data_IF_581224064792
#
_entry.id   IF_581224064792
#
_cell.length_a   1.000
_cell.length_b   1.000
_cell.length_c   1.000
_cell.angle_alpha   90.00
_cell.angle_beta   90.00
_cell.angle_gamma   90.00
#
_symmetry.space_group_name_H-M   'P 1'
#
loop_
_entity.id
_entity.type
_entity.pdbx_description
1 polymer ?
#
# COMPACT_ATOMS: atom_id res chain seq x y z
N UNK A 1 52.50 -19.04 20.43
CA UNK A 1 53.11 -18.47 21.62
C UNK A 1 54.58 -18.16 21.03
N UNK A 2 54.96 -16.91 21.70
CA UNK A 2 56.01 -16.50 21.18
C UNK A 2 57.29 -17.02 21.57
N UNK A 3 58.00 -18.09 20.86
CA UNK A 3 59.49 -18.55 21.06
C UNK A 3 60.21 -17.90 21.43
N UNK A 4 61.06 -16.85 22.28
CA UNK A 4 61.72 -15.95 23.32
C UNK A 4 62.62 -15.47 22.55
N UNK A 5 62.93 -15.92 21.08
CA UNK A 5 64.20 -15.44 19.87
C UNK A 5 64.08 -14.26 19.74
N UNK A 6 64.79 -13.34 19.94
CA UNK A 6 64.98 -12.31 19.30
C UNK A 6 64.48 -11.87 17.52
N UNK A 7 63.84 -11.50 16.93
CA UNK A 7 63.57 -11.54 16.12
C UNK A 7 63.31 -10.07 15.22
N UNK A 8 64.26 -10.04 13.78
CA UNK A 8 64.67 -9.01 13.16
C UNK A 8 63.33 -8.36 12.36
N UNK A 9 63.38 -6.59 12.59
CA UNK A 9 62.63 -6.00 11.76
C UNK A 9 63.23 -5.24 10.86
N UNK A 10 63.01 -5.54 9.48
CA UNK A 10 63.56 -4.92 8.14
C UNK A 10 62.64 -3.92 7.78
N UNK A 11 63.28 -2.50 7.66
CA UNK A 11 63.07 -0.80 7.27
C UNK A 11 63.23 -1.60 5.69
N UNK A 12 62.89 -0.45 5.02
CA UNK A 12 63.23 0.11 3.40
C UNK A 12 63.35 1.50 3.62
N UNK A 13 64.35 1.95 2.61
CA UNK A 13 64.32 3.61 3.11
C UNK A 13 65.03 4.19 1.01
N UNK A 14 63.46 4.62 1.17
CA UNK A 14 63.75 5.41 -0.29
C UNK A 14 63.50 6.34 -0.69
N UNK A 15 63.51 7.24 -1.90
CA UNK A 15 63.32 8.60 -2.51
C UNK A 15 62.15 8.41 -3.61
N UNK A 16 60.93 9.10 -2.83
CA UNK A 16 60.13 9.33 -4.05
C UNK A 16 59.77 10.62 -3.86
N UNK A 17 59.41 11.67 -5.12
CA UNK A 17 58.88 12.46 -5.51
C UNK A 17 59.76 13.84 -4.31
N UNK A 18 60.53 13.57 -4.15
CA UNK A 18 61.50 14.75 -3.31
C UNK A 18 61.74 14.05 -2.44
N UNK A 19 60.63 13.53 -1.38
CA UNK A 19 60.66 13.22 0.10
C UNK A 19 61.42 11.83 0.63
N UNK A 20 62.26 11.52 1.42
CA UNK A 20 62.57 10.76 1.79
C UNK A 20 61.39 9.59 2.62
N UNK A 21 61.54 8.61 2.29
CA UNK A 21 59.98 7.56 3.14
C UNK A 21 61.11 6.30 3.57
N UNK A 22 60.60 6.17 5.22
CA UNK A 22 61.11 4.74 5.63
C UNK A 22 59.76 4.42 6.16
N UNK A 23 59.59 2.97 5.36
CA UNK A 23 58.90 2.02 6.08
C UNK A 23 59.10 0.43 6.41
N UNK A 24 58.60 0.08 7.47
CA UNK A 24 58.68 -1.23 7.16
C UNK A 24 58.26 -2.57 6.39
N UNK A 25 59.58 -3.72 6.07
CA UNK A 25 59.31 -4.53 4.87
C UNK A 25 58.43 -5.35 5.35
N UNK A 26 58.95 -5.55 6.79
CA UNK A 26 58.57 -7.02 7.33
C UNK A 26 59.52 -7.65 8.72
N UNK A 27 59.44 -8.74 9.00
CA UNK A 27 59.48 -9.29 10.34
C UNK A 27 60.13 -10.31 9.87
N UNK A 28 61.30 -11.26 10.07
CA UNK A 28 62.52 -12.08 9.84
C UNK A 28 61.08 -13.79 10.02
N UNK A 29 60.59 -13.96 11.22
CA UNK A 29 59.92 -15.03 10.95
C UNK A 29 58.39 -15.30 10.62
N UNK A 30 57.40 -13.81 11.04
CA UNK A 30 56.58 -14.00 10.73
C UNK A 30 56.10 -13.95 9.34
N UNK A 31 57.06 -12.83 8.88
CA UNK A 31 56.81 -12.55 7.13
C UNK A 31 57.51 -13.31 6.40
N UNK A 32 58.56 -13.69 6.94
CA UNK A 32 59.46 -14.39 6.51
C UNK A 32 60.48 -13.62 5.25
N UNK A 33 61.16 -12.55 5.81
CA UNK A 33 61.26 -11.49 5.31
C UNK A 33 62.78 -11.38 5.45
N UNK A 34 63.80 -11.32 4.54
CA UNK A 34 64.98 -11.65 4.40
C UNK A 34 65.86 -10.13 3.58
N UNK A 35 67.20 -9.96 3.32
CA UNK A 35 67.66 -8.66 2.80
C UNK A 35 67.34 -8.47 1.67
N UNK A 36 67.16 -9.97 1.02
CA UNK A 36 67.31 -9.93 -0.71
C UNK A 36 65.64 -9.51 -0.94
N UNK A 37 64.67 -9.96 0.03
CA UNK A 37 63.15 -9.74 -0.42
C UNK A 37 63.01 -7.74 -0.20
N UNK A 38 63.49 -7.66 1.20
CA UNK A 38 63.35 -6.30 1.17
C UNK A 38 63.91 -5.48 0.45
N UNK A 39 64.53 -5.89 -0.36
CA UNK A 39 65.57 -4.73 -1.58
C UNK A 39 64.45 -5.22 -3.00
N UNK A 40 64.29 -6.37 -2.99
CA UNK A 40 62.98 -6.49 -3.91
C UNK A 40 61.64 -5.34 -3.87
N UNK A 41 61.04 -5.26 -2.46
CA UNK A 41 60.33 -4.31 -2.11
C UNK A 41 60.42 -2.95 -2.33
N UNK A 42 61.73 -2.71 -1.93
CA UNK A 42 62.45 -1.33 -2.35
C UNK A 42 62.20 -0.95 -3.48
N UNK A 43 62.34 -1.82 -4.57
CA UNK A 43 62.73 -1.38 -5.92
C UNK A 43 61.57 -1.39 -6.68
N UNK A 44 60.62 -2.22 -6.24
CA UNK A 44 58.95 -1.76 -6.52
C UNK A 44 58.64 -0.86 -6.37
N UNK A 45 58.56 0.01 -5.12
CA UNK A 45 58.14 1.02 -4.65
C UNK A 45 59.15 2.13 -5.15
N UNK A 46 60.41 2.28 -5.64
CA UNK A 46 61.45 3.50 -6.49
C UNK A 46 60.20 3.14 -7.61
N UNK A 47 60.44 2.05 -8.40
CA UNK A 47 59.88 1.92 -9.94
C UNK A 47 58.29 2.22 -10.03
N UNK A 48 57.61 2.68 -8.91
CA UNK A 48 55.93 3.33 -8.61
C UNK A 48 55.17 1.35 -9.12
N UNK A 49 55.71 0.49 -9.17
CA UNK A 49 54.64 -0.85 -9.15
C UNK A 49 54.32 -1.33 -8.62
N UNK A 50 54.25 -0.49 -6.77
CA UNK A 50 53.44 -0.56 -5.73
C UNK A 50 53.17 0.45 -4.64
N UNK A 51 52.01 0.58 -4.45
CA UNK A 51 51.95 2.33 -3.44
C UNK A 51 53.40 1.50 -2.31
N UNK A 52 53.49 2.95 -1.49
CA UNK A 52 53.89 2.66 -0.19
C UNK A 52 53.02 2.40 0.55
N UNK A 53 53.70 1.56 1.88
CA UNK A 53 52.26 1.37 3.03
C UNK A 53 51.27 2.96 3.66
N UNK A 54 51.92 3.77 3.46
CA UNK A 54 50.77 4.60 3.70
C UNK A 54 50.08 5.22 2.26
N UNK A 55 50.69 5.54 1.47
CA UNK A 55 49.58 5.58 0.65
C UNK A 55 48.20 4.03 0.58
N UNK A 56 48.86 3.39 0.91
CA UNK A 56 48.17 1.93 0.29
C UNK A 56 46.97 1.87 1.80
N UNK A 57 47.32 2.71 2.56
CA UNK A 57 46.64 2.66 4.01
C UNK A 57 45.53 4.03 3.44
N UNK A 58 46.08 4.95 2.79
CA UNK A 58 45.21 6.39 2.43
C UNK A 58 44.04 6.01 1.28
N UNK A 59 44.58 4.88 0.58
CA UNK A 59 43.85 4.34 -0.76
C UNK A 59 42.65 3.49 -0.35
N UNK A 60 42.73 2.52 0.76
CA UNK A 60 41.82 1.63 1.51
C UNK A 60 41.13 2.70 2.76
N UNK A 61 41.44 3.86 3.36
CA UNK A 61 41.01 4.61 4.07
C UNK A 61 39.63 5.20 2.85
N UNK A 62 40.29 5.75 1.46
CA UNK A 62 39.56 6.52 0.87
C UNK A 62 38.27 5.82 0.17
N UNK A 63 39.06 4.21 -0.22
CA UNK A 63 37.84 3.39 -0.77
C UNK A 63 36.69 3.36 0.47
N UNK A 64 37.09 2.50 1.28
CA UNK A 64 36.05 2.38 2.45
C UNK A 64 35.14 3.83 2.82
N UNK A 65 36.02 4.99 2.52
CA UNK A 65 35.15 6.51 2.99
C UNK A 65 34.28 6.42 1.28
N UNK A 66 34.24 6.26 0.29
CA UNK A 66 33.64 5.99 -0.81
C UNK A 66 32.84 5.20 -0.87
N UNK A 67 32.70 3.83 -0.35
CA UNK A 67 32.00 2.66 -0.18
C UNK A 67 30.96 3.13 0.69
N UNK A 68 31.27 4.01 1.90
CA UNK A 68 30.32 4.45 3.14
C UNK A 68 29.24 5.57 2.67
N UNK A 69 29.80 6.38 1.70
CA UNK A 69 29.08 7.49 0.84
C UNK A 69 28.03 7.05 -0.17
N UNK A 70 28.90 5.79 -0.60
CA UNK A 70 27.73 5.29 -1.95
C UNK A 70 26.20 5.11 -1.52
N UNK A 71 25.67 5.40 -2.39
CA UNK A 71 24.14 5.40 -2.63
C UNK A 71 23.56 3.54 -3.11
N UNK A 72 23.36 3.38 -2.12
CA UNK A 72 22.80 1.72 -2.31
C UNK A 72 20.96 2.08 -2.14
N UNK A 73 20.61 1.31 -2.49
CA UNK A 73 19.15 1.23 -3.02
C UNK A 73 18.73 0.55 -1.19
N UNK A 74 19.17 -0.21 -0.31
CA UNK A 74 19.21 -0.29 1.03
C UNK A 74 18.95 1.53 1.80
N UNK A 75 20.66 2.36 1.45
CA UNK A 75 20.17 3.02 2.32
C UNK A 75 19.26 4.62 1.55
N UNK A 76 18.96 4.13 0.26
CA UNK A 76 17.54 4.80 -0.27
C UNK A 76 15.91 4.42 0.90
N UNK A 77 16.53 3.29 0.96
CA UNK A 77 15.06 2.77 1.12
C UNK A 77 14.67 3.25 2.65
N UNK A 78 15.89 3.90 3.52
CA UNK A 78 16.24 3.70 4.91
C UNK A 78 15.84 5.24 5.06
N UNK A 79 16.51 6.26 4.21
CA UNK A 79 16.05 7.52 4.14
C UNK A 79 14.74 7.74 3.63
N UNK A 80 14.30 7.09 2.76
CA UNK A 80 12.83 7.17 2.53
C UNK A 80 11.73 6.92 3.72
N UNK A 81 12.32 5.90 4.74
CA UNK A 81 11.11 5.60 5.91
C UNK A 81 11.39 6.65 6.89
N UNK A 82 12.96 7.36 6.84
CA UNK A 82 12.94 8.39 7.83
C UNK A 82 12.40 9.55 7.64
N UNK A 83 12.34 9.80 6.16
CA UNK A 83 11.91 11.34 6.14
C UNK A 83 9.73 11.03 5.32
N UNK A 84 9.45 10.23 5.89
CA UNK A 84 8.20 9.37 5.60
C UNK A 84 7.75 9.18 6.68
N UNK A 85 7.87 9.70 8.09
CA UNK A 85 7.06 8.78 9.24
C UNK A 85 5.82 8.66 9.31
N UNK A 86 4.92 9.72 8.35
CA UNK A 86 3.51 9.80 8.85
C UNK A 86 3.26 8.87 7.20
N UNK A 87 3.89 8.12 6.73
CA UNK A 87 3.13 7.42 5.10
C UNK A 87 2.49 6.15 5.70
N UNK A 88 0.94 6.15 5.22
CA UNK A 88 0.16 5.14 5.68
C UNK A 88 0.42 3.99 4.64
N UNK A 89 0.35 2.97 5.48
CA UNK A 89 1.07 1.69 4.84
C UNK A 89 2.79 1.68 4.50
N UNK A 90 3.48 2.26 5.12
CA UNK A 90 4.96 2.01 5.27
C UNK A 90 5.09 0.46 5.79
N UNK A 91 4.77 0.01 6.59
CA UNK A 91 4.69 -1.71 7.02
C UNK A 91 4.61 -2.55 5.84
N UNK A 92 3.38 -2.23 5.15
CA UNK A 92 3.30 -3.04 3.73
C UNK A 92 4.45 -2.57 2.67
N UNK A 93 4.58 -1.83 2.74
CA UNK A 93 5.99 -1.14 1.67
C UNK A 93 7.12 -1.68 2.30
N UNK A 94 7.56 -2.17 3.47
CA UNK A 94 8.40 -2.47 3.94
C UNK A 94 8.80 -4.19 3.60
N UNK A 95 7.68 -4.76 4.15
CA UNK A 95 7.06 -6.09 3.52
C UNK A 95 7.37 -6.47 2.08
N UNK A 96 7.12 -5.58 1.17
CA UNK A 96 7.75 -5.62 -0.21
C UNK A 96 8.84 -5.09 -0.39
N UNK A 97 9.28 -4.44 0.09
CA UNK A 97 11.05 -3.72 0.25
C UNK A 97 11.71 -5.15 0.47
N UNK A 98 11.00 -5.38 1.59
CA UNK A 98 12.32 -7.16 1.90
C UNK A 98 12.20 -8.26 1.48
N UNK A 99 10.91 -8.58 1.18
CA UNK A 99 10.48 -9.70 0.15
C UNK A 99 10.94 -9.70 -1.71
N UNK A 100 11.11 -8.10 -1.98
CA UNK A 100 11.07 -8.50 -3.55
C UNK A 100 11.88 -7.51 -3.79
N UNK A 101 11.70 -6.48 -3.26
CA UNK A 101 13.60 -5.28 -3.84
C UNK A 101 14.78 -5.30 -3.14
N UNK A 102 14.98 -5.58 -1.79
CA UNK A 102 15.63 -5.73 -1.14
C UNK A 102 16.56 -6.87 -1.69
N UNK A 103 16.41 -7.88 -1.93
CA UNK A 103 16.97 -9.48 -2.20
C UNK A 103 17.78 -8.86 -3.74
N UNK A 104 17.25 -8.03 -4.39
CA UNK A 104 17.83 -8.19 -5.77
C UNK A 104 18.66 -6.41 -6.28
N UNK A 105 17.62 -5.53 -5.50
CA UNK A 105 18.26 -4.60 -5.86
C UNK A 105 18.99 -3.54 -4.45
N UNK A 106 19.05 -4.43 -2.97
CA UNK A 106 19.50 -3.70 -2.08
C UNK A 106 20.83 -2.97 -1.93
N UNK A 107 22.09 -3.85 -2.63
CA UNK A 107 23.46 -3.27 -2.56
C UNK A 107 24.09 -2.35 -3.69
N UNK A 108 22.75 -2.21 -4.77
CA UNK A 108 22.84 -1.76 -6.04
C UNK A 108 22.72 -0.46 -5.71
N UNK A 109 23.75 0.41 -6.83
CA UNK A 109 23.29 2.20 -6.66
C UNK A 109 21.93 2.37 -8.00
N UNK A 110 20.80 3.19 -7.26
CA UNK A 110 19.90 2.86 -7.89
C UNK A 110 20.01 3.17 -9.37
N UNK A 111 21.20 4.28 -10.13
CA UNK A 111 21.31 4.84 -11.14
C UNK A 111 21.95 3.42 -12.37
N UNK A 112 22.25 2.63 -11.59
CA UNK A 112 23.01 0.89 -12.43
C UNK A 112 21.35 -0.27 -12.57
N UNK A 113 20.34 0.72 -12.08
CA UNK A 113 19.35 -0.53 -12.25
C UNK A 113 18.40 -0.16 -13.57
N UNK A 114 18.42 -1.32 -14.92
CA UNK A 114 18.37 -1.08 -15.92
C UNK A 114 16.94 -1.59 -16.44
N UNK A 115 15.84 -1.35 -17.75
CA UNK A 115 14.84 -1.56 -18.12
C UNK A 115 14.53 -3.60 -17.71
N UNK A 116 15.57 -3.98 -18.26
CA UNK A 116 15.94 -5.78 -18.16
C UNK A 116 15.75 -6.16 -16.59
N UNK A 117 16.55 -5.04 -15.82
CA UNK A 117 16.45 -5.91 -14.51
C UNK A 117 14.92 -5.70 -13.86
N UNK A 118 13.85 -4.72 -14.24
CA UNK A 118 12.69 -4.15 -13.82
C UNK A 118 11.74 -5.48 -14.34
N UNK A 119 11.78 -5.37 -15.58
CA UNK A 119 11.24 -6.91 -16.64
C UNK A 119 11.52 -7.78 -16.11
N UNK A 120 12.62 -8.30 -16.05
CA UNK A 120 13.05 -9.68 -15.39
C UNK A 120 12.84 -10.29 -13.80
N UNK A 121 12.31 -8.64 -12.93
CA UNK A 121 11.68 -8.59 -11.59
C UNK A 121 9.83 -8.87 -12.05
N UNK A 122 9.45 -8.13 -12.74
CA UNK A 122 8.11 -8.16 -13.11
C UNK A 122 8.09 -9.32 -14.04
N UNK A 123 8.62 -10.47 -14.53
CA UNK A 123 8.19 -11.56 -15.18
C UNK A 123 8.12 -12.63 -13.92
N UNK A 124 9.06 -12.57 -13.12
CA UNK A 124 9.34 -13.30 -12.40
C UNK A 124 8.43 -13.58 -11.13
N UNK A 125 8.35 -12.41 -10.92
CA UNK A 125 7.04 -12.43 -10.00
C UNK A 125 5.61 -12.38 -10.53
N UNK A 126 5.19 -12.56 -11.53
CA UNK A 126 3.81 -13.04 -12.38
C UNK A 126 3.69 -14.04 -12.54
N UNK A 127 5.16 -15.22 -12.55
CA UNK A 127 4.61 -16.46 -12.14
C UNK A 127 4.21 -16.85 -10.84
N UNK A 128 4.33 -16.02 -9.49
CA UNK A 128 3.56 -16.80 -8.63
C UNK A 128 2.86 -15.62 -8.25
N UNK A 129 2.73 -14.48 -8.34
CA UNK A 129 1.68 -13.58 -7.74
C UNK A 129 1.36 -12.86 -8.71
N UNK A 130 -0.36 -12.23 -8.21
CA UNK A 130 -1.12 -11.98 -8.82
C UNK A 130 -0.73 -10.51 -9.55
N UNK A 131 -1.16 -10.29 -11.14
CA UNK A 131 -0.93 -8.88 -11.06
C UNK A 131 -0.81 -7.75 -10.17
N UNK A 132 -2.16 -7.23 -9.82
CA UNK A 132 -2.34 -6.29 -8.54
C UNK A 132 -1.10 -6.40 -7.62
N UNK A 133 -0.23 -7.44 -7.15
CA UNK A 133 0.77 -7.71 -6.06
C UNK A 133 1.73 -7.12 -6.88
N UNK A 134 1.94 -7.62 -7.72
CA UNK A 134 2.88 -7.05 -9.03
C UNK A 134 3.08 -5.46 -9.04
N UNK A 135 1.95 -5.21 -9.60
CA UNK A 135 2.11 -3.40 -9.92
C UNK A 135 2.16 -2.78 -8.11
N UNK A 136 1.66 -3.15 -7.29
CA UNK A 136 2.32 -2.60 -6.12
C UNK A 136 3.90 -2.57 -5.93
N UNK A 137 4.59 -3.97 -6.23
CA UNK A 137 6.38 -4.07 -5.51
C UNK A 137 6.87 -2.79 -7.24
N UNK A 138 6.42 -2.50 -8.46
CA UNK A 138 7.04 -1.99 -9.15
C UNK A 138 6.70 -0.51 -8.43
N UNK A 139 5.40 0.35 -8.25
CA UNK A 139 4.74 1.18 -8.15
C UNK A 139 5.72 1.62 -6.66
N UNK A 140 5.95 0.83 -6.03
CA UNK A 140 7.10 1.40 -4.60
C UNK A 140 9.07 1.30 -5.09
N UNK A 141 9.01 0.51 -6.19
CA UNK A 141 10.47 0.53 -6.69
C UNK A 141 10.04 2.15 -7.32
N UNK A 142 8.98 2.44 -8.23
CA UNK A 142 9.12 4.05 -9.24
C UNK A 142 9.29 5.11 -7.99
N UNK A 143 8.36 4.53 -6.72
CA UNK A 143 8.39 5.74 -5.36
C UNK A 143 9.75 6.07 -4.89
N UNK A 144 10.45 5.00 -4.85
CA UNK A 144 11.67 5.24 -4.08
C UNK A 144 12.61 6.03 -5.35
N UNK A 145 12.66 5.99 -6.58
CA UNK A 145 13.31 6.29 -7.45
C UNK A 145 12.80 7.60 -7.58
N UNK A 146 11.63 7.77 -7.88
CA UNK A 146 11.08 9.24 -7.73
C UNK A 146 11.68 10.67 -6.48
N UNK A 147 11.35 9.42 -5.59
CA UNK A 147 11.80 10.20 -4.61
C UNK A 147 13.65 10.62 -4.28
N UNK A 148 13.98 9.96 -5.01
CA UNK A 148 15.77 10.24 -4.80
C UNK A 148 15.86 11.24 -5.95
N UNK A 149 15.46 11.59 -7.16
CA UNK A 149 15.07 12.04 -8.00
C UNK A 149 14.53 14.07 -7.19
N UNK A 150 13.74 13.70 -6.59
CA UNK A 150 13.33 15.28 -6.54
C UNK A 150 13.77 15.86 -5.11
N UNK A 151 14.08 14.79 -4.34
CA UNK A 151 15.27 15.20 -3.27
C UNK A 151 16.51 15.19 -3.56
N UNK A 152 17.23 15.33 -4.87
CA UNK A 152 18.59 15.20 -5.19
C UNK A 152 19.54 14.41 -4.52
N UNK A 153 18.94 13.12 -4.00
CA UNK A 153 19.79 12.26 -3.18
C UNK A 153 21.52 11.46 -3.81
N UNK A 154 20.29 10.79 -4.94
CA UNK A 154 21.51 10.33 -5.38
C UNK A 154 21.34 10.37 -7.26
N UNK A 155 21.70 9.93 -8.35
CA UNK A 155 21.14 10.13 -9.77
C UNK A 155 20.16 8.49 -9.74
N UNK A 156 18.94 8.82 -10.65
CA UNK A 156 18.27 7.46 -11.31
C UNK A 156 18.33 7.48 -12.32
N UNK A 157 18.18 6.24 -12.82
CA UNK A 157 17.47 5.92 -14.14
C UNK A 157 16.42 6.68 -14.74
N UNK A 158 16.27 6.97 -15.93
CA UNK A 158 14.83 7.57 -16.87
C UNK A 158 14.83 6.30 -17.96
N UNK A 159 13.62 6.08 -17.49
CA UNK A 159 12.92 4.95 -18.31
C UNK A 159 11.47 4.80 -17.70
N UNK A 160 10.96 4.47 -18.38
CA UNK A 160 9.56 4.26 -18.01
C UNK A 160 9.55 2.74 -17.40
N UNK A 161 8.60 2.59 -16.46
CA UNK A 161 8.65 1.49 -16.06
C UNK A 161 7.11 0.24 -16.63
N UNK A 162 7.30 -0.33 -17.50
CA UNK A 162 5.89 -1.51 -17.59
C UNK A 162 4.84 -1.82 -16.65
N UNK A 163 3.66 -0.97 -16.21
CA UNK A 163 2.97 -1.67 -15.64
C UNK A 163 2.55 -3.36 -15.59
N UNK A 164 2.09 -3.95 -15.19
CA UNK A 164 0.91 -5.11 -15.25
C UNK A 164 -0.41 -4.98 -15.14
N UNK A 165 -1.29 -5.18 -16.33
CA UNK A 165 -2.81 -4.57 -16.54
C UNK A 165 -3.22 -5.52 -15.36
N UNK A 166 -4.72 -4.87 -14.42
CA UNK A 166 -4.99 -5.38 -13.74
C UNK A 166 -6.23 -5.25 -13.53
N UNK A 167 -7.11 -6.47 -13.99
CA UNK A 167 -8.56 -6.40 -13.93
C UNK A 167 -9.04 -7.19 -13.19
N UNK A 168 -9.00 -6.08 -12.03
CA UNK A 168 -9.60 -7.12 -10.48
C UNK A 168 -11.23 -6.35 -9.63
N UNK A 169 -11.28 -5.58 -11.20
CA UNK A 169 -13.01 -4.91 -11.02
C UNK A 169 -13.79 -5.99 -10.32
N UNK A 170 -13.93 -6.59 -9.18
CA UNK A 170 -15.70 -7.34 -9.10
C UNK A 170 -16.90 -6.48 -8.44
N UNK A 171 -17.46 -6.61 -8.40
CA UNK A 171 -18.63 -5.87 -7.72
C UNK A 171 -19.50 -7.40 -6.86
N UNK A 172 -19.56 -7.23 -5.59
CA UNK A 172 -19.99 -8.46 -4.98
C UNK A 172 -21.20 -8.16 -4.87
N UNK A 173 -22.25 -9.08 -5.02
CA UNK A 173 -23.65 -8.49 -4.88
C UNK A 173 -24.09 -10.32 -4.12
N UNK A 174 -25.56 -10.03 -3.84
CA UNK A 174 -25.83 -11.50 -3.10
C UNK A 174 -27.34 -11.07 -3.38
N UNK A 175 -27.90 -12.62 -4.16
CA UNK A 175 -29.70 -12.95 -4.38
C UNK A 175 -30.18 -12.46 -2.82
N UNK A 176 -31.17 -12.22 -2.98
CA UNK A 176 -32.62 -12.18 -2.03
C UNK A 176 -32.47 -13.23 -0.92
N UNK A 177 -32.00 -14.88 -1.21
CA UNK A 177 -32.18 -15.92 -0.57
C UNK A 177 -30.51 -16.34 -0.26
N UNK A 178 -29.51 -15.43 -0.57
CA UNK A 178 -28.50 -14.95 0.11
C UNK A 178 -27.81 -14.33 0.82
N UNK A 179 -28.78 -13.39 0.99
CA UNK A 179 -29.15 -12.00 1.71
C UNK A 179 -29.55 -12.73 2.84
N UNK A 180 -31.07 -13.07 3.02
CA UNK A 180 -31.57 -14.05 3.81
C UNK A 180 -30.99 -14.98 4.51
N UNK A 181 -30.29 -15.46 4.34
CA UNK A 181 -29.69 -16.51 4.66
C UNK A 181 -28.48 -16.09 5.49
N UNK A 182 -27.79 -15.00 5.05
CA UNK A 182 -26.63 -14.54 5.40
C UNK A 182 -27.63 -13.89 6.85
N UNK A 183 -28.57 -12.88 6.80
CA UNK A 183 -29.29 -12.12 8.17
C UNK A 183 -29.65 -13.59 9.07
N UNK A 184 -29.95 -14.64 8.64
CA UNK A 184 -30.35 -15.61 9.80
C UNK A 184 -29.15 -16.01 10.26
N UNK A 185 -28.26 -16.31 10.01
CA UNK A 185 -26.64 -16.50 10.35
C UNK A 185 -26.10 -15.80 11.54
N UNK A 186 -26.29 -14.38 10.96
CA UNK A 186 -26.19 -13.02 11.77
C UNK A 186 -26.95 -13.73 12.87
N UNK A 187 -28.30 -13.10 13.04
CA UNK A 187 -29.28 -13.46 14.22
C UNK A 187 -28.75 -14.16 14.78
N UNK A 188 -28.38 -15.63 14.52
CA UNK A 188 -28.22 -16.96 15.21
C UNK A 188 -26.74 -16.85 15.45
N UNK A 189 -25.59 -16.25 15.19
CA UNK A 189 -24.43 -15.98 15.69
C UNK A 189 -24.27 -15.20 17.71
N UNK A 190 -23.90 -16.26 18.49
CA UNK A 190 -23.74 -16.03 19.82
C UNK A 190 -22.57 -14.68 19.83
N UNK A 191 -22.00 -14.35 18.50
CA UNK A 191 -20.79 -13.08 18.78
C UNK A 191 -21.85 -11.97 18.40
N UNK A 192 -22.76 -11.54 19.43
CA UNK A 192 -23.37 -9.80 19.05
C UNK A 192 -21.87 -8.81 18.30
N UNK A 193 -20.96 -8.82 18.78
CA UNK A 193 -20.17 -8.05 18.15
C UNK A 193 -19.87 -8.17 16.60
N UNK A 194 -19.40 -9.43 16.36
CA UNK A 194 -19.50 -9.71 15.09
C UNK A 194 -20.55 -9.65 14.13
N UNK A 195 -21.85 -9.85 15.03
CA UNK A 195 -23.23 -9.59 14.40
C UNK A 195 -23.60 -8.21 13.66
N UNK A 196 -23.31 -7.54 15.11
CA UNK A 196 -23.86 -5.88 15.06
C UNK A 196 -22.87 -5.23 13.70
N UNK A 197 -21.59 -5.98 13.85
CA UNK A 197 -20.64 -5.01 13.19
C UNK A 197 -20.82 -5.75 11.77
N UNK A 198 -21.45 -6.75 11.13
CA UNK A 198 -21.70 -7.20 10.02
C UNK A 198 -22.96 -6.18 9.06
N UNK A 199 -24.31 -6.28 9.89
CA UNK A 199 -25.51 -5.57 10.38
C UNK A 199 -25.07 -4.01 10.15
N UNK A 200 -23.57 -3.29 10.71
CA UNK A 200 -23.86 -1.81 10.37
C UNK A 200 -23.22 -1.84 9.48
N UNK A 201 -22.26 -2.56 8.28
CA UNK A 201 -21.90 -2.15 7.31
C UNK A 201 -23.09 -2.59 6.13
N UNK A 202 -23.83 -3.34 6.34
CA UNK A 202 -24.83 -3.73 5.24
C UNK A 202 -25.85 -2.01 5.74
N UNK A 203 -26.01 -1.58 7.04
CA UNK A 203 -26.98 -0.39 6.90
C UNK A 203 -26.50 0.64 6.50
N UNK A 204 -25.16 0.72 6.91
CA UNK A 204 -24.42 2.09 6.42
C UNK A 204 -23.31 2.39 5.24
N UNK A 205 -23.02 0.90 4.30
CA UNK A 205 -21.70 0.91 3.62
C UNK A 205 -20.85 1.26 4.16
N UNK A 206 -20.52 1.60 5.09
CA UNK A 206 -19.02 2.15 5.59
C UNK A 206 -18.11 0.98 5.46
N UNK A 207 -16.70 1.30 5.52
CA UNK A 207 -15.34 0.17 5.26
C UNK A 207 -14.90 -0.26 7.04
N UNK A 208 -14.62 -1.44 6.57
CA UNK A 208 -14.19 -2.27 7.63
C UNK A 208 -13.25 -1.59 9.01
N UNK A 209 -12.48 -0.52 8.28
CA UNK A 209 -11.25 0.17 9.01
C UNK A 209 -11.58 1.41 9.58
N UNK A 210 -12.62 1.83 9.26
CA UNK A 210 -13.78 2.90 9.70
C UNK A 210 -14.67 2.55 11.06
N UNK A 211 -15.28 1.20 10.70
CA UNK A 211 -15.49 0.23 12.27
C UNK A 211 -14.89 0.22 12.80
N UNK A 212 -13.70 -0.21 13.15
CA UNK A 212 -13.05 -0.14 13.89
C UNK A 212 -12.33 0.63 14.35
N UNK A 213 -12.51 1.98 14.57
CA UNK A 213 -12.36 2.92 14.66
C UNK A 213 -13.01 3.91 14.92
N UNK A 214 -14.63 3.24 14.92
CA UNK A 214 -15.67 3.93 15.31
C UNK A 214 -15.59 4.57 17.03
N UNK A 215 -15.99 5.15 17.33
CA UNK A 215 -16.39 5.58 18.50
C UNK A 215 -17.72 6.30 19.08
N UNK A 216 -18.52 5.95 20.27
CA UNK A 216 -19.40 6.28 20.93
C UNK A 216 -20.02 7.67 20.17
N UNK A 217 -18.57 8.71 20.68
CA UNK A 217 -18.78 10.22 20.67
C UNK A 217 -18.89 10.49 18.66
N UNK A 218 -18.61 9.88 18.08
CA UNK A 218 -18.59 9.62 16.87
C UNK A 218 -19.75 9.58 15.90
N UNK A 219 -21.18 8.85 17.00
CA UNK A 219 -22.47 8.84 16.49
C UNK A 219 -23.21 9.77 17.06
N UNK A 220 -23.65 10.53 16.39
CA UNK A 220 -24.59 11.71 16.57
C UNK A 220 -26.32 11.03 16.58
N UNK A 221 -26.83 10.97 17.52
CA UNK A 221 -28.23 10.36 17.49
C UNK A 221 -28.92 11.34 17.48
N UNK A 222 -28.50 12.84 18.07
CA UNK A 222 -30.09 13.65 17.85
C UNK A 222 -30.27 14.64 16.13
N UNK A 223 -29.06 14.82 15.62
CA UNK A 223 -28.90 14.57 14.18
C UNK A 223 -29.05 14.04 13.11
N UNK A 224 -28.49 13.04 13.42
CA UNK A 224 -28.97 11.25 12.77
C UNK A 224 -27.67 11.02 11.90
N UNK A 225 -26.25 11.11 12.14
CA UNK A 225 -25.04 11.51 11.65
C UNK A 225 -24.35 10.56 11.97
N UNK A 226 -23.30 9.54 11.48
CA UNK A 226 -22.08 9.28 11.79
C UNK A 226 -20.93 9.89 11.22
N UNK A 227 -20.51 10.32 12.57
CA UNK A 227 -19.27 10.95 11.78
C UNK A 227 -17.68 10.25 11.83
N UNK A 228 -16.98 9.98 9.91
CA UNK A 228 -16.19 9.17 9.82
C UNK A 228 -14.77 9.96 9.99
N UNK A 229 -14.26 9.71 11.34
CA UNK A 229 -12.35 10.27 11.92
C UNK A 229 -11.47 9.91 10.85
N UNK A 230 -10.29 10.62 10.11
CA UNK A 230 -9.64 10.20 9.59
C UNK A 230 -10.06 8.82 8.49
N UNK A 231 -10.81 8.98 7.51
CA UNK A 231 -10.94 8.36 6.30
C UNK A 231 -9.49 7.89 5.34
N UNK A 232 -9.65 6.76 4.70
CA UNK A 232 -8.74 6.59 3.65
C UNK A 232 -8.12 7.62 2.54
N UNK A 233 -9.11 8.32 2.85
CA UNK A 233 -8.96 9.58 2.22
C UNK A 233 -8.32 11.27 2.74
N UNK A 234 -8.21 11.34 3.92
CA UNK A 234 -7.92 11.97 4.72
C UNK A 234 -8.47 13.22 5.28
N UNK A 235 -9.37 13.61 4.68
CA UNK A 235 -10.31 14.64 5.29
C UNK A 235 -11.97 14.03 6.04
N UNK A 236 -11.99 14.37 7.11
CA UNK A 236 -13.10 14.10 7.82
C UNK A 236 -14.40 13.67 7.25
N UNK A 237 -15.03 13.11 7.14
CA UNK A 237 -16.65 12.87 6.26
C UNK A 237 -17.84 12.23 7.44
N UNK A 238 -19.28 12.96 7.12
CA UNK A 238 -20.34 12.18 7.67
C UNK A 238 -21.22 11.49 7.12
N UNK A 239 -21.36 10.46 7.29
CA UNK A 239 -22.80 9.93 6.32
C UNK A 239 -24.28 9.85 7.26
N UNK A 240 -25.23 9.75 6.89
CA UNK A 240 -26.40 9.70 7.72
C UNK A 240 -26.86 8.60 8.28
N UNK A 241 -27.30 8.52 9.49
CA UNK A 241 -27.41 7.69 10.74
C UNK A 241 -29.00 6.94 10.02
N UNK A 242 -29.30 5.99 9.37
CA UNK A 242 -30.40 5.86 8.78
C UNK A 242 -30.88 4.84 10.14
N UNK A 243 -32.54 4.51 10.20
CA UNK A 243 -33.49 4.18 11.53
C UNK A 243 -32.51 2.47 11.70
N UNK A 244 -32.34 1.98 10.47
CA UNK A 244 -31.72 0.89 10.61
C UNK A 244 -30.22 0.80 11.97
N UNK A 245 -29.53 1.29 11.09
CA UNK A 245 -28.42 1.78 11.81
C UNK A 245 -28.44 2.31 13.08
N UNK A 246 -29.47 2.92 13.04
CA UNK A 246 -29.67 3.79 14.76
C UNK A 246 -30.09 2.60 15.93
N UNK A 247 -31.41 2.00 15.25
CA UNK A 247 -31.83 0.97 16.23
C UNK A 247 -30.98 0.25 16.67
N UNK A 248 -30.15 -0.60 15.93
CA UNK A 248 -28.96 -1.15 15.79
C UNK A 248 -28.04 -0.96 16.71
N UNK A 249 -27.49 0.61 17.21
CA UNK A 249 -26.52 0.84 17.79
C UNK A 249 -26.99 1.40 18.87
N UNK A 250 -28.51 1.85 19.46
CA UNK A 250 -29.04 2.21 20.43
C UNK A 250 -29.14 0.66 21.40
N UNK A 251 -29.94 -0.29 20.85
CA UNK A 251 -29.50 -1.97 21.21
C UNK A 251 -27.96 -2.36 21.23
N UNK A 252 -26.83 -1.71 20.82
CA UNK A 252 -25.48 -2.41 20.95
C UNK A 252 -24.93 -2.23 22.55
N UNK A 253 -25.11 -3.23 23.20
CA UNK A 253 -24.50 -3.18 24.47
C UNK A 253 -22.51 -1.99 24.72
N UNK A 254 -23.48 -1.33 25.42
CA UNK A 254 -21.56 -0.29 25.54
C UNK A 254 -21.02 -0.84 26.79
N UNK A 255 -19.52 -1.51 26.62
CA UNK A 255 -19.12 -2.30 27.32
C UNK A 255 -17.76 -0.68 28.19
N UNK A 256 -18.29 0.01 28.03
CA UNK A 256 -17.04 0.99 29.26
C UNK A 256 -15.76 1.19 27.65
N UNK A 257 -15.52 1.07 27.34
CA UNK A 257 -15.01 0.95 25.80
C UNK A 257 -15.16 2.33 24.92
N UNK A 258 -14.67 3.44 25.01
CA UNK A 258 -14.85 4.77 23.94
C UNK A 258 -15.17 3.93 22.18
N UNK A 259 -15.20 2.63 22.12
CA UNK A 259 -15.17 2.46 20.90
C UNK A 259 -16.80 1.52 20.96
N UNK A 260 -17.47 1.64 19.66
CA UNK A 260 -18.55 1.15 19.00
C UNK A 260 -18.03 -0.48 19.18
N UNK A 261 -17.20 -0.39 18.75
CA UNK A 261 -16.72 -2.27 18.49
C UNK A 261 -15.01 -2.62 19.21
N UNK A 262 -15.24 -2.64 20.22
CA UNK A 262 -13.97 -2.58 21.15
C UNK A 262 -13.28 -3.81 21.05
N UNK A 263 -11.98 -3.71 20.61
CA UNK A 263 -11.28 -5.10 20.45
C UNK A 263 -10.76 -5.80 21.90
N UNK A 264 -9.63 -6.67 22.05
CA UNK A 264 -9.24 -7.39 23.25
C UNK A 264 -8.54 -5.66 24.18
N UNK A 265 -8.79 -5.77 25.94
CA UNK A 265 -8.86 -5.27 26.63
C UNK A 265 -9.81 -3.67 26.46
N UNK A 266 -10.49 -3.68 25.53
CA UNK A 266 -11.60 -2.08 24.90
C UNK A 266 -10.57 -1.46 24.46
N UNK A 267 -9.68 -1.37 23.94
CA UNK A 267 -8.70 -0.90 22.66
C UNK A 267 -9.73 -1.05 21.81
N UNK A 268 -8.63 -0.18 20.13
CA UNK A 268 -9.11 -0.09 19.43
C UNK A 268 -9.00 -1.87 18.55
N UNK A 269 -10.03 -2.15 17.91
CA UNK A 269 -9.93 -3.58 17.43
C UNK A 269 -9.10 -3.45 15.91
N UNK A 270 -8.59 -4.35 15.95
CA UNK A 270 -7.60 -4.39 14.81
C UNK A 270 -8.22 -5.98 13.40
N UNK A 271 -8.60 -7.20 13.96
CA UNK A 271 -9.27 -8.15 13.22
C UNK A 271 -10.64 -8.50 14.07
N UNK A 272 -11.71 -9.44 13.11
CA UNK A 272 -12.70 -9.73 13.17
C UNK A 272 -13.00 -11.02 12.16
N UNK A 273 -11.90 -10.85 11.40
CA UNK A 273 -11.60 -12.07 10.11
C UNK A 273 -12.43 -13.68 10.63
N UNK A 274 -12.11 -14.31 12.06
CA UNK A 274 -12.38 -15.31 12.10
C UNK A 274 -13.42 -15.55 12.59
N UNK A 275 -14.47 -14.69 13.39
CA UNK A 275 -15.99 -14.65 13.68
C UNK A 275 -16.94 -14.39 11.92
N UNK A 276 -16.69 -13.43 11.45
CA UNK A 276 -17.19 -12.79 10.25
C UNK A 276 -17.19 -14.03 9.08
N UNK A 277 -15.94 -15.31 9.16
CA UNK A 277 -15.59 -16.01 8.46
C UNK A 277 -16.96 -17.43 8.56
N UNK A 278 -16.76 -17.59 10.21
CA UNK A 278 -17.49 -18.53 10.75
C UNK A 278 -19.42 -18.18 9.93
N UNK A 279 -19.68 -16.69 10.55
CA UNK A 279 -20.95 -16.04 9.87
C UNK A 279 -21.37 -16.45 8.51
N UNK A 280 -20.27 -16.06 7.95
CA UNK A 280 -20.54 -16.52 6.66
C UNK A 280 -20.88 -17.66 5.82
N UNK A 281 -19.60 -18.87 6.40
CA UNK A 281 -19.52 -20.14 6.40
C UNK A 281 -21.30 -20.68 6.53
N UNK A 282 -21.21 -20.43 7.74
CA UNK A 282 -23.34 -20.86 8.25
C UNK A 282 -23.99 -20.24 7.43
N UNK A 283 -24.09 -19.39 6.63
CA UNK A 283 -24.80 -18.49 5.94
C UNK A 283 -24.50 -19.01 4.22
N UNK A 284 -23.48 -20.10 4.22
CA UNK A 284 -23.56 -20.68 2.78
C UNK A 284 -23.22 -20.22 2.03
N UNK A 285 -22.70 -18.82 2.04
CA UNK A 285 -22.21 -17.66 1.07
C UNK A 285 -20.84 -18.66 0.39
N UNK A 286 -20.48 -18.25 -0.79
CA UNK A 286 -19.15 -18.67 -1.68
C UNK A 286 -17.89 -18.16 -1.40
N UNK A 287 -16.68 -19.18 -1.21
CA UNK A 287 -15.78 -18.85 -0.69
C UNK A 287 -15.12 -17.81 -0.89
N UNK A 288 -15.23 -17.39 -2.43
CA UNK A 288 -14.62 -15.91 -2.58
C UNK A 288 -15.33 -14.88 -2.32
N UNK A 289 -16.43 -14.62 -2.19
CA UNK A 289 -17.12 -13.02 -1.22
C UNK A 289 -16.72 -12.88 -0.19
N UNK A 290 -16.22 -12.20 -0.10
CA UNK A 290 -15.44 -11.00 0.67
C UNK A 290 -16.27 -10.36 1.76
N UNK A 291 -16.44 -11.31 2.86
CA UNK A 291 -17.35 -10.87 3.84
C UNK A 291 -17.92 -9.47 4.04
N UNK A 292 -16.81 -9.21 4.57
CA UNK A 292 -16.87 -7.54 5.23
C UNK A 292 -16.77 -6.42 3.55
N UNK A 293 -16.10 -6.76 2.98
CA UNK A 293 -16.03 -5.52 1.69
C UNK A 293 -16.82 -6.19 0.61
N UNK A 294 -17.25 -6.99 0.42
CA UNK A 294 -18.68 -7.49 -0.06
C UNK A 294 -19.61 -7.13 0.23
N UNK A 295 -20.26 -6.83 1.67
CA UNK A 295 -21.38 -6.66 2.32
C UNK A 295 -21.12 -4.85 1.81
N UNK A 296 -20.67 -4.41 2.18
CA UNK A 296 -20.93 -2.45 1.62
C UNK A 296 -20.45 -2.75 -0.21
N UNK A 297 -20.04 -3.73 -1.06
CA UNK A 297 -20.54 -3.46 -2.29
C UNK A 297 -21.76 -3.97 -2.33
N UNK A 298 -22.40 -5.22 -1.44
CA UNK A 298 -24.24 -5.14 -1.30
C UNK A 298 -25.10 -4.14 -1.26
N UNK A 299 -24.53 -3.76 -0.44
CA UNK A 299 -24.83 -2.08 0.10
C UNK A 299 -25.12 -1.08 -0.71
N UNK A 300 -23.93 -0.89 -2.11
CA UNK A 300 -23.98 0.12 -2.62
C UNK A 300 -24.95 -0.78 -4.10
N UNK A 301 -24.68 -1.79 -4.42
CA UNK A 301 -25.13 -2.46 -5.59
C UNK A 301 -26.60 -1.79 -5.24
N UNK A 302 -27.51 -2.37 -4.22
CA UNK A 302 -28.86 -2.30 -3.49
C UNK A 302 -29.39 -1.30 -3.97
N UNK A 303 -28.65 0.13 -3.26
CA UNK A 303 -28.93 1.68 -3.95
C UNK A 303 -28.70 2.03 -5.34
N UNK A 304 -27.71 1.46 -6.34
CA UNK A 304 -27.79 1.75 -7.08
C UNK A 304 -28.93 0.63 -8.23
N UNK A 305 -29.12 -0.22 -8.11
CA UNK A 305 -30.19 -1.15 -8.51
C UNK A 305 -31.77 -0.24 -8.36
N UNK A 306 -31.71 0.06 -7.11
CA UNK A 306 -33.02 0.77 -6.90
C UNK A 306 -34.01 1.71 -7.54
N UNK A 307 -32.45 2.39 -8.19
CA UNK A 307 -32.61 3.53 -9.19
C UNK A 307 -32.85 4.56 -8.86
N UNK A 308 -33.42 4.77 -7.09
CA UNK A 308 -33.85 6.05 -6.49
C UNK A 308 -32.28 7.10 -6.06
N UNK A 309 -31.62 6.42 -5.99
CA UNK A 309 -30.11 7.45 -5.72
C UNK A 309 -29.33 7.29 -6.80
N UNK A 310 -28.90 8.64 -7.15
CA UNK A 310 -27.78 9.28 -8.07
C UNK A 310 -26.77 8.31 -7.79
N UNK A 311 -25.45 8.46 -8.86
CA UNK A 311 -23.95 8.39 -8.30
C UNK A 311 -23.09 9.21 -7.57
N UNK A 312 -24.21 10.32 -7.69
CA UNK A 312 -22.98 11.03 -7.04
C UNK A 312 -23.43 11.27 -5.33
N UNK A 313 -24.51 10.58 -4.88
CA UNK A 313 -25.15 10.79 -4.02
C UNK A 313 -24.43 9.47 -3.54
N UNK A 314 -24.78 8.20 -4.24
CA UNK A 314 -24.12 6.80 -3.88
C UNK A 314 -22.38 7.19 -3.32
N UNK A 315 -21.28 8.48 -4.33
CA UNK A 315 -20.40 8.38 -3.64
C UNK A 315 -20.26 9.01 -2.80
N UNK A 316 -20.88 9.67 -2.32
CA UNK A 316 -20.91 10.47 -1.03
C UNK A 316 -21.49 9.49 0.28
N UNK A 317 -22.45 8.57 0.17
CA UNK A 317 -22.72 7.69 0.98
C UNK A 317 -21.39 6.60 1.55
N UNK A 318 -20.84 6.23 0.05
CA UNK A 318 -19.78 5.71 0.46
C UNK A 318 -18.20 6.07 1.09
N UNK A 319 -18.81 7.58 0.75
CA UNK A 319 -17.87 8.20 1.07
C UNK A 319 -16.45 8.00 -0.24
N UNK A 320 -16.45 8.10 -1.20
CA UNK A 320 -15.77 7.73 -2.52
C UNK A 320 -14.69 8.77 -2.75
N UNK A 321 -13.85 9.09 -3.13
CA UNK A 321 -12.87 10.12 -3.09
C UNK A 321 -13.19 10.35 -4.52
N UNK A 322 -12.99 9.66 -5.30
CA UNK A 322 -13.40 10.00 -6.73
C UNK A 322 -14.91 9.06 -7.45
N UNK A 323 -15.15 9.64 -8.74
CA UNK A 323 -16.32 9.45 -9.11
C UNK A 323 -16.26 8.06 -9.54
N UNK A 324 -15.08 7.57 -10.35
CA UNK A 324 -14.56 6.55 -11.09
C UNK A 324 -14.71 5.21 -9.84
N UNK A 325 -14.59 5.32 -8.60
CA UNK A 325 -14.63 4.44 -7.48
C UNK A 325 -16.33 3.96 -7.50
N UNK A 326 -17.21 5.06 -7.88
CA UNK A 326 -18.37 4.60 -7.72
C UNK A 326 -18.78 3.91 -9.18
N UNK A 327 -17.93 4.26 -10.42
CA UNK A 327 -18.60 4.53 -11.30
C UNK A 327 -19.12 2.91 -11.77
N UNK A 328 -18.62 1.78 -11.11
CA UNK A 328 -18.69 0.28 -11.03
C UNK A 328 -20.16 -0.32 -11.02
N UNK A 329 -20.92 0.77 -10.23
CA UNK A 329 -22.13 0.59 -10.26
C UNK A 329 -23.08 0.79 -11.37
N UNK A 330 -22.46 1.93 -12.32
CA UNK A 330 -23.07 2.53 -13.13
C UNK A 330 -24.31 1.39 -13.91
N UNK A 331 -23.61 0.31 -14.10
CA UNK A 331 -24.42 -0.91 -15.19
C UNK A 331 -25.19 -1.27 -14.04
N UNK A 332 -25.59 -1.09 -13.31
CA UNK A 332 -26.50 -1.52 -12.36
C UNK A 332 -28.02 -1.08 -12.15
N UNK A 333 -27.90 0.29 -12.98
CA UNK A 333 -28.63 1.26 -13.28
C UNK A 333 -29.76 1.18 -14.66
N UNK A 334 -28.78 0.09 -15.39
CA UNK A 334 -29.78 0.39 -16.27
C UNK A 334 -31.23 -0.07 -16.83
N UNK A 335 -31.85 -1.08 -15.57
CA UNK A 335 -33.28 -0.68 -15.53
C UNK A 335 -33.98 0.49 -14.70
N UNK A 336 -33.45 1.27 -14.36
CA UNK A 336 -33.36 2.81 -13.73
C UNK A 336 -33.53 3.38 -15.04
N UNK A 337 -32.89 3.32 -15.87
CA UNK A 337 -32.54 4.58 -17.10
C UNK A 337 -33.32 4.08 -17.65
N UNK A 338 -34.02 2.50 -18.39
CA UNK A 338 -34.84 2.23 -18.49
C UNK A 338 -36.55 2.63 -18.17
N UNK A 339 -36.71 2.83 -17.32
CA UNK A 339 -37.79 3.38 -16.48
C UNK A 339 -37.55 4.81 -16.72
N UNK A 340 -36.82 5.47 -16.48
CA UNK A 340 -36.73 7.01 -16.58
C UNK A 340 -37.11 7.48 -18.09
N UNK A 341 -36.79 6.63 -19.22
CA UNK A 341 -36.73 6.45 -20.45
C UNK A 341 -38.58 6.56 -20.76
N UNK A 342 -39.50 5.61 -19.90
CA UNK A 342 -40.57 4.69 -20.26
C UNK A 342 -41.32 5.80 -19.63
N UNK A 343 -40.92 6.92 -18.59
CA UNK A 343 -41.52 7.97 -17.58
C UNK A 343 -41.59 8.65 -18.84
N UNK A 344 -40.71 9.28 -18.95
CA UNK A 344 -40.35 10.62 -20.43
C UNK A 344 -41.47 10.67 -21.34
N UNK A 345 -41.78 9.00 -22.32
CA UNK A 345 -42.76 8.65 -23.14
C UNK A 345 -43.83 8.61 -22.60
N UNK A 346 -44.07 8.38 -21.39
CA UNK A 346 -45.26 8.35 -20.72
C UNK A 346 -46.09 9.96 -20.52
N UNK A 347 -45.19 10.95 -20.32
CA UNK A 347 -45.14 12.25 -19.72
C UNK A 347 -45.62 13.25 -20.94
N UNK A 348 -44.70 12.63 -21.94
CA UNK A 348 -44.91 13.61 -23.37
C UNK A 348 -46.14 13.20 -23.88
N UNK A 349 -47.18 11.64 -23.49
CA UNK A 349 -48.12 11.58 -24.17
C UNK A 349 -49.10 11.85 -23.22
N UNK A 350 -48.92 12.00 -22.39
CA UNK A 350 -50.21 12.60 -21.01
C UNK A 350 -50.04 14.38 -21.02
N UNK A 351 -48.82 15.03 -21.84
CA UNK A 351 -49.23 16.19 -22.41
C UNK A 351 -50.03 16.43 -23.53
N UNK A 352 -49.90 15.28 -24.83
CA UNK A 352 -50.11 15.67 -25.65
C UNK A 352 -51.77 14.92 -25.77
N UNK A 353 -52.20 14.29 -25.09
CA UNK A 353 -53.40 14.23 -24.72
C UNK A 353 -54.59 15.28 -23.96
N UNK A 354 -53.88 16.25 -22.94
CA UNK A 354 -54.06 17.38 -22.08
C UNK A 354 -54.54 18.34 -23.61
N UNK A 355 -53.11 18.80 -24.40
CA UNK A 355 -53.26 19.86 -25.34
C UNK A 355 -54.92 19.79 -26.38
N UNK A 356 -55.78 20.25 -26.53
CA UNK A 356 -56.92 20.56 -26.85
C UNK A 356 -57.01 20.18 -28.21
N UNK A 357 -57.67 19.57 -29.42
CA UNK A 357 -57.29 19.57 -30.35
C UNK A 357 -57.56 20.84 -31.07
N UNK A 358 -57.80 22.01 -31.01
CA UNK A 358 -58.13 23.22 -31.33
C UNK A 358 -56.83 23.92 -31.31
N UNK A 359 -56.00 23.58 -30.42
CA UNK A 359 -54.74 24.55 -30.66
C UNK A 359 -53.73 23.86 -31.77
N UNK A 360 -53.97 22.44 -32.09
CA UNK A 360 -53.66 21.72 -32.82
C UNK A 360 -52.93 22.12 -34.44
N UNK A 361 -54.46 22.91 -34.89
CA UNK A 361 -54.73 23.87 -35.90
C UNK A 361 -54.28 25.04 -36.25
N UNK A 362 -53.93 25.79 -34.98
CA UNK A 362 -53.34 27.14 -35.24
C UNK A 362 -51.77 27.28 -35.82
N UNK A 363 -51.02 26.78 -35.55
CA UNK A 363 -49.53 26.51 -35.40
C UNK A 363 -49.06 26.08 -36.91
N UNK A 364 -50.12 25.81 -38.29
CA UNK A 364 -49.52 25.56 -38.97
C UNK A 364 -50.00 26.88 -40.48
N UNK A 365 -49.85 28.06 -40.13
CA UNK A 365 -50.53 28.73 -40.61
C UNK A 365 -48.95 30.14 -40.86
#
# INVERSE_FOLDING_TARGET
MATGKPEKIFYIRYRKAGKMIEEKAGRQFQDDMTPARAAIIRAERVQGKKPSRQEAREQQEAAKKAEAERWTFNRLWREYKDRSPGLKGLITDGNRYQKHLGPLFGDREPITICPFDVDRLRLTLLKTRKPGTVKNVLELLLRLMNFAAKKHLCPVPSFTIEMPRVNNERTEDLTAEQLGALLEAIEADSNYQAANFMKLILFSGMRRGELFRLRWQDVDFERGFIHIRTPKGGQDQKIPLNQAARNLLMEHPRTGSPYVFPGRGGNQRTDINKQVTRIKEAAGLPKDFRALHGLRHVYASMLASSGQVDLYTLQKLLTHKSAAMTQRYAHLRDEAMQRAAALAGDLIHEIARQTPKEMRRASWI
#
